data_IF_528809523631
#
_entry.id   IF_528809523631
#
_cell.length_a   1.000
_cell.length_b   1.000
_cell.length_c   1.000
_cell.angle_alpha   90.00
_cell.angle_beta   90.00
_cell.angle_gamma   90.00
#
_symmetry.space_group_name_H-M   'P 1'
#
loop_
_entity.id
_entity.type
_entity.pdbx_description
1 polymer ?
#
# COMPACT_ATOMS: atom_id res chain seq x y z
N UNK A 1 -27.40 -10.20 9.16
CA UNK A 1 -26.69 -9.46 8.32
C UNK A 1 -25.67 -10.60 8.74
N UNK A 2 -24.30 -10.66 7.16
CA UNK A 2 -22.90 -11.41 7.63
C UNK A 2 -22.13 -10.49 8.67
N UNK A 3 -21.30 -10.64 9.37
CA UNK A 3 -20.33 -10.69 10.34
C UNK A 3 -19.07 -10.49 9.35
N UNK A 4 -18.58 -10.09 9.13
CA UNK A 4 -17.60 -9.97 7.98
C UNK A 4 -16.17 -10.43 8.87
N UNK A 5 -15.70 -9.58 10.16
CA UNK A 5 -15.17 -9.53 10.95
C UNK A 5 -14.29 -10.78 11.19
N UNK A 6 -14.97 -11.97 11.20
CA UNK A 6 -14.88 -13.59 11.65
C UNK A 6 -13.70 -13.88 10.63
N UNK A 7 -13.67 -13.43 9.16
CA UNK A 7 -13.39 -13.86 7.88
C UNK A 7 -12.24 -13.11 7.16
N UNK A 8 -12.45 -11.50 8.23
CA UNK A 8 -11.23 -10.73 7.20
C UNK A 8 -10.23 -10.14 8.51
N UNK A 9 -9.73 -9.98 8.52
CA UNK A 9 -8.18 -9.12 9.29
C UNK A 9 -7.85 -8.02 8.19
N UNK A 10 -8.07 -6.59 9.24
CA UNK A 10 -8.22 -5.27 8.76
C UNK A 10 -7.20 -4.51 9.19
N UNK A 11 -5.50 -4.07 8.75
CA UNK A 11 -4.80 -3.56 9.72
C UNK A 11 -4.54 -2.02 9.02
N UNK A 12 -4.97 -1.27 10.11
CA UNK A 12 -4.55 -0.01 10.01
C UNK A 12 -2.98 0.58 9.95
N UNK A 13 -2.65 1.33 9.28
CA UNK A 13 -1.44 1.31 8.68
C UNK A 13 -0.93 3.20 9.01
N UNK A 14 -0.94 3.60 10.37
CA UNK A 14 -0.47 5.27 10.25
C UNK A 14 1.05 5.82 9.67
N UNK A 15 1.32 6.45 8.77
CA UNK A 15 2.58 6.72 7.95
C UNK A 15 2.77 5.78 6.85
N UNK A 16 2.15 5.09 6.68
CA UNK A 16 2.47 3.75 6.01
C UNK A 16 3.66 4.33 4.52
N UNK A 17 4.38 3.54 4.49
CA UNK A 17 5.26 3.01 3.04
C UNK A 17 4.44 3.79 2.06
N UNK A 18 5.57 4.87 0.82
CA UNK A 18 4.94 4.72 -0.46
C UNK A 18 4.93 3.30 -1.06
N UNK A 19 4.29 3.31 -2.40
CA UNK A 19 4.78 2.38 -3.35
C UNK A 19 4.26 2.93 -5.07
N UNK A 20 4.49 2.65 -5.91
CA UNK A 20 4.19 3.18 -6.99
C UNK A 20 3.07 1.79 -7.57
N UNK A 21 2.35 1.90 -7.96
CA UNK A 21 1.22 0.81 -9.26
C UNK A 21 2.35 0.30 -10.40
N UNK A 22 2.24 -0.54 -10.53
CA UNK A 22 3.31 -1.68 -11.29
C UNK A 22 2.40 -1.38 -12.62
N UNK A 23 2.79 -2.41 -13.22
CA UNK A 23 2.45 -2.69 -15.17
C UNK A 23 1.36 -3.58 -14.87
N UNK A 24 0.16 -3.46 -15.99
CA UNK A 24 -1.01 -4.48 -16.07
C UNK A 24 -2.39 -3.88 -14.98
N UNK A 25 -2.55 -2.68 -14.05
CA UNK A 25 -3.46 -2.16 -13.49
C UNK A 25 -3.82 -1.08 -14.42
N UNK A 26 -5.09 -0.61 -14.23
CA UNK A 26 -5.66 0.53 -15.07
C UNK A 26 -4.66 2.22 -14.18
N UNK A 27 -4.38 1.84 -12.70
CA UNK A 27 -3.91 3.10 -12.28
C UNK A 27 -2.22 3.15 -12.14
N UNK A 28 -1.51 2.31 -12.93
CA UNK A 28 -0.45 1.81 -13.50
C UNK A 28 0.55 3.13 -13.62
N UNK A 29 1.35 3.37 -13.04
CA UNK A 29 2.14 4.68 -12.88
C UNK A 29 2.24 5.83 -11.74
N UNK A 30 0.58 5.38 -10.61
CA UNK A 30 0.62 6.12 -9.59
C UNK A 30 1.25 6.00 -8.61
N UNK A 31 1.71 7.10 -7.42
CA UNK A 31 1.67 6.84 -6.17
C UNK A 31 1.06 6.69 -5.44
N UNK A 32 0.98 5.83 -4.46
CA UNK A 32 0.66 5.94 -3.26
C UNK A 32 0.75 5.80 -1.83
N UNK A 33 0.47 6.02 -0.81
CA UNK A 33 0.70 5.94 0.84
C UNK A 33 0.05 4.56 1.52
N UNK A 34 0.64 3.42 1.68
CA UNK A 34 -0.20 2.22 2.49
C UNK A 34 -1.39 2.77 3.64
N UNK A 35 -2.70 2.40 3.56
CA UNK A 35 -3.18 3.33 5.09
C UNK A 35 -3.82 1.99 5.62
N UNK A 36 -3.85 1.14 5.11
CA UNK A 36 -4.23 -0.21 5.83
C UNK A 36 -3.72 -1.74 4.70
N UNK A 37 -3.92 -3.14 5.04
CA UNK A 37 -3.98 -4.00 4.82
C UNK A 37 -4.68 -5.23 5.50
N UNK A 38 -5.16 -5.66 4.41
CA UNK A 38 -6.82 -6.16 4.33
C UNK A 38 -5.97 -7.98 3.93
N UNK A 39 -5.90 -9.17 4.93
CA UNK A 39 -6.25 -10.06 4.60
C UNK A 39 -6.98 -11.32 5.02
N UNK A 40 -7.28 -12.09 4.62
CA UNK A 40 -8.42 -12.96 5.28
C UNK A 40 -7.43 -14.23 6.20
N UNK A 41 -8.56 -14.00 7.30
CA UNK A 41 -8.66 -15.20 8.08
C UNK A 41 -7.85 -16.46 7.97
N UNK A 42 -8.56 -17.27 7.01
CA UNK A 42 -8.77 -18.26 6.89
C UNK A 42 -7.61 -18.74 5.45
N UNK A 43 -7.45 -18.23 4.75
CA UNK A 43 -6.50 -17.99 3.43
C UNK A 43 -5.28 -17.51 3.43
N UNK A 44 -5.06 -17.62 2.32
CA UNK A 44 -3.40 -17.11 2.24
C UNK A 44 -3.32 -16.33 1.09
N UNK A 45 -2.96 -15.11 1.78
CA UNK A 45 -2.90 -13.31 0.79
C UNK A 45 -3.43 -12.80 1.83
N UNK A 46 -3.45 -11.23 1.10
CA UNK A 46 -3.50 -10.09 1.80
C UNK A 46 -3.15 -9.03 0.40
N UNK A 47 -4.36 -7.50 0.74
CA UNK A 47 -4.68 -6.82 -0.37
C UNK A 47 -3.67 -5.60 0.28
N UNK A 48 -3.45 -4.47 -0.30
CA UNK A 48 -2.70 -3.10 0.32
C UNK A 48 -3.85 -2.23 -0.34
N UNK A 49 -4.24 -1.28 0.61
CA UNK A 49 -5.27 0.00 0.85
C UNK A 49 -3.59 0.90 0.35
N UNK A 50 -3.63 1.28 -1.04
CA UNK A 50 -3.16 2.47 -0.78
C UNK A 50 -4.23 3.81 -1.30
N UNK A 51 -3.83 5.04 -0.06
CA UNK A 51 -4.57 6.25 -0.81
C UNK A 51 -3.27 6.87 -1.97
N UNK A 52 -3.91 7.15 -2.66
CA UNK A 52 -2.78 7.30 -4.27
C UNK A 52 -2.99 9.10 -4.11
N UNK A 53 -1.78 10.03 -4.70
CA UNK A 53 -1.50 10.85 -5.16
C UNK A 53 -2.96 11.54 -5.52
N UNK A 54 -3.84 10.95 -6.09
CA UNK A 54 -4.84 11.48 -6.42
C UNK A 54 -6.12 11.64 -5.44
N UNK A 55 -5.47 11.56 -4.53
CA UNK A 55 -6.65 11.10 -3.11
C UNK A 55 -7.53 9.90 -3.49
N UNK A 56 -7.49 9.18 -3.92
CA UNK A 56 -8.40 8.17 -4.38
C UNK A 56 -7.83 6.95 -3.34
N UNK A 57 -8.42 5.80 -3.04
CA UNK A 57 -8.16 5.05 -2.29
C UNK A 57 -8.40 3.93 -3.49
N UNK A 58 -7.54 2.63 -3.16
CA UNK A 58 -7.61 1.44 -3.99
C UNK A 58 -6.94 0.24 -3.30
N UNK A 59 -7.34 -0.96 -3.37
CA UNK A 59 -6.52 -2.24 -3.28
C UNK A 59 -5.22 -2.92 -4.50
N UNK A 60 -4.82 -3.41 -3.73
CA UNK A 60 -3.27 -3.68 -4.81
C UNK A 60 -3.03 -5.34 -4.25
N UNK A 61 -2.54 -6.14 -4.62
CA UNK A 61 -2.08 -7.77 -4.35
C UNK A 61 -0.90 -6.47 -4.70
N UNK A 62 0.34 -7.56 -3.47
CA UNK A 62 1.69 -7.25 -3.56
C UNK A 62 2.32 -7.30 -4.52
N UNK A 63 2.09 -8.60 -5.40
CA UNK A 63 2.79 -8.28 -6.55
C UNK A 63 2.48 -7.05 -7.87
N UNK A 64 1.85 -6.46 -7.49
CA UNK A 64 1.18 -4.94 -8.26
C UNK A 64 2.09 -3.87 -7.97
N UNK A 65 2.89 -4.10 -6.91
CA UNK A 65 3.68 -3.41 -6.24
C UNK A 65 4.89 -2.68 -6.41
N UNK A 66 5.54 -1.59 -6.96
CA UNK A 66 6.64 -1.21 -6.93
C UNK A 66 7.25 -0.84 -5.69
N UNK A 67 8.57 -0.96 -5.19
CA UNK A 67 8.90 0.13 -3.85
C UNK A 67 8.90 1.52 -4.39
N UNK A 68 8.99 3.03 -3.68
CA UNK A 68 8.86 4.20 -4.02
C UNK A 68 10.67 4.50 -3.32
N UNK A 69 11.27 4.18 -4.56
CA UNK A 69 13.28 4.46 -4.83
C UNK A 69 12.95 5.97 -4.18
N UNK A 70 12.45 6.99 -4.46
CA UNK A 70 12.66 8.38 -3.70
C UNK A 70 12.56 8.33 -2.69
N UNK A 71 12.05 7.54 -1.95
CA UNK A 71 12.17 7.53 -0.41
C UNK A 71 13.70 7.41 0.23
N UNK A 72 14.40 6.80 -0.63
CA UNK A 72 15.54 6.17 -0.35
C UNK A 72 16.66 7.64 -0.30
N UNK A 73 16.29 8.18 -1.37
CA UNK A 73 16.90 9.14 -1.32
C UNK A 73 16.81 10.86 -0.61
N UNK A 74 16.16 10.90 0.28
CA UNK A 74 15.81 11.22 1.54
C UNK A 74 16.59 11.22 2.74
N UNK A 75 17.41 10.27 3.05
CA UNK A 75 17.58 9.87 4.18
C UNK A 75 19.27 9.96 3.92
N UNK A 76 20.18 9.97 3.04
CA UNK A 76 21.64 10.15 2.85
C UNK A 76 22.05 11.44 2.51
N UNK A 77 20.95 12.65 2.98
CA UNK A 77 20.95 13.90 2.50
C UNK A 77 21.49 14.60 3.73
N UNK A 78 21.64 13.87 4.87
CA UNK A 78 21.60 14.77 6.33
C UNK A 78 23.15 14.63 6.76
N UNK A 79 23.79 15.42 6.47
CA UNK A 79 25.73 15.52 7.68
C UNK A 79 26.15 15.95 7.15
N UNK A 80 26.09 17.69 6.53
CA UNK A 80 27.68 18.38 6.56
C UNK A 80 27.23 19.69 6.97
N UNK A 81 28.38 20.06 7.95
CA UNK A 81 28.19 21.16 8.91
C UNK A 81 28.88 21.14 10.33
#
# INVERSE_FOLDING_TARGET
>A
MIDLSRFVRCEIVENGPRYLVGPGDRRAGQFGQVIAIIALRHAGGYEVVLQLDSGKQDTFAPMQLLPDLRARQQEEGGCDG
#
